data_IF_362590309865
#
_entry.id   IF_362590309865
#
_cell.length_a   1.000
_cell.length_b   1.000
_cell.length_c   1.000
_cell.angle_alpha   90.00
_cell.angle_beta   90.00
_cell.angle_gamma   90.00
#
_symmetry.space_group_name_H-M   'P 1'
#
loop_
_entity.id
_entity.type
_entity.pdbx_description
1 polymer ?
#
# COMPACT_ATOMS: atom_id res chain seq x y z
N UNK A 1 16.78 45.86 1.60
CA UNK A 1 18.55 45.22 2.06
C UNK A 1 18.37 43.50 1.41
N UNK A 2 19.10 43.19 1.11
CA UNK A 2 18.94 41.79 0.29
C UNK A 2 19.99 40.86 1.94
N UNK A 3 18.42 40.22 2.30
CA UNK A 3 18.75 39.61 3.52
C UNK A 3 19.18 38.01 2.76
N UNK A 4 20.06 37.13 3.21
CA UNK A 4 20.64 35.62 2.34
C UNK A 4 19.51 34.86 2.39
N UNK A 5 19.98 34.14 0.81
CA UNK A 5 18.94 32.68 1.01
C UNK A 5 19.17 31.67 1.36
N UNK A 6 18.47 30.59 2.20
CA UNK A 6 18.70 29.58 3.04
C UNK A 6 17.69 28.70 1.38
N UNK A 7 19.05 27.46 1.31
CA UNK A 7 18.39 26.91 0.33
C UNK A 7 18.01 24.97 0.97
N UNK A 8 17.09 24.99 1.66
CA UNK A 8 16.72 23.56 1.89
C UNK A 8 16.86 22.02 0.81
N UNK A 9 17.99 21.32 1.09
CA UNK A 9 17.97 20.38 0.21
C UNK A 9 17.71 19.29 1.25
N UNK A 10 17.60 18.31 0.43
CA UNK A 10 17.55 16.94 0.93
C UNK A 10 18.24 15.70 -0.24
N UNK A 11 19.14 15.07 0.92
CA UNK A 11 20.42 14.43 0.37
C UNK A 11 20.99 15.21 -0.38
N UNK A 12 21.10 15.40 -1.75
CA UNK A 12 21.95 16.18 -3.09
C UNK A 12 21.00 16.33 -4.05
N UNK A 13 19.31 16.33 -3.17
CA UNK A 13 19.17 16.98 -4.45
C UNK A 13 18.47 18.36 -4.16
N UNK A 14 18.38 19.20 -5.27
CA UNK A 14 18.26 20.64 -4.96
C UNK A 14 16.57 21.06 -5.55
N UNK A 15 15.96 22.01 -4.92
CA UNK A 15 14.93 22.70 -5.13
C UNK A 15 15.71 23.09 -6.42
N UNK A 16 14.11 22.98 -7.68
CA UNK A 16 14.20 23.45 -9.22
C UNK A 16 14.16 25.35 -9.36
N UNK A 17 13.34 25.29 -7.69
CA UNK A 17 13.05 26.97 -7.85
C UNK A 17 14.83 27.29 -7.37
N UNK A 18 15.55 27.15 -6.97
CA UNK A 18 16.62 27.81 -6.28
C UNK A 18 18.11 27.50 -7.55
N UNK A 19 17.50 27.04 -8.71
CA UNK A 19 18.75 26.42 -9.74
C UNK A 19 19.12 28.28 -10.46
N UNK A 20 18.33 28.92 -10.40
CA UNK A 20 18.31 29.97 -10.89
C UNK A 20 19.49 30.84 -10.17
N UNK A 21 19.10 31.19 -8.95
CA UNK A 21 19.64 31.86 -7.36
C UNK A 21 21.11 31.36 -7.44
N UNK A 22 21.16 29.94 -7.71
CA UNK A 22 22.29 29.38 -7.00
C UNK A 22 23.44 29.53 -8.25
N UNK A 23 22.99 29.75 -9.88
CA UNK A 23 24.00 30.48 -10.53
C UNK A 23 24.17 31.46 -10.48
N UNK A 24 23.48 32.66 -10.07
CA UNK A 24 23.27 33.98 -10.32
C UNK A 24 24.42 34.28 -8.77
N UNK A 25 24.61 33.20 -8.23
CA UNK A 25 24.85 33.87 -6.41
C UNK A 25 26.94 33.62 -6.40
N UNK A 26 27.44 34.62 -6.12
CA UNK A 26 28.68 34.55 -6.19
C UNK A 26 29.14 33.33 -5.33
N UNK A 27 27.98 33.61 -3.85
CA UNK A 27 28.82 33.21 -2.70
C UNK A 27 27.60 32.03 -2.13
N UNK A 28 28.02 30.81 -2.44
CA UNK A 28 26.97 29.42 -1.82
C UNK A 28 28.18 28.60 -1.31
N UNK A 29 27.50 28.44 0.06
CA UNK A 29 28.12 27.43 1.03
C UNK A 29 27.39 26.43 1.27
N UNK A 30 28.03 25.78 1.90
CA UNK A 30 26.84 24.36 2.45
C UNK A 30 27.13 24.59 3.43
N UNK A 31 25.87 24.41 4.65
CA UNK A 31 26.01 24.06 5.83
C UNK A 31 26.11 22.73 6.90
N UNK A 32 26.77 23.29 8.05
CA UNK A 32 27.14 21.61 8.91
C UNK A 32 26.40 20.29 8.44
N UNK A 33 25.60 20.37 8.28
CA UNK A 33 24.85 19.04 8.12
C UNK A 33 24.37 19.14 6.22
N UNK A 34 25.35 19.38 5.56
CA UNK A 34 24.87 19.19 3.82
C UNK A 34 26.69 19.15 3.86
N UNK A 35 26.85 17.93 2.82
CA UNK A 35 28.54 17.72 2.41
C UNK A 35 28.50 18.48 1.04
N UNK A 36 29.54 19.28 2.01
CA UNK A 36 29.96 20.49 0.71
C UNK A 36 30.66 19.92 -0.75
N UNK A 37 31.09 18.44 -0.58
CA UNK A 37 31.58 18.07 -2.07
C UNK A 37 30.44 17.34 -3.01
N UNK A 38 29.17 17.27 -2.54
CA UNK A 38 28.41 16.72 -3.43
C UNK A 38 27.54 17.80 -3.51
N UNK A 39 27.57 18.85 -3.72
CA UNK A 39 27.27 20.55 -4.24
C UNK A 39 28.76 21.03 -5.10
N UNK A 40 29.71 21.10 -4.60
CA UNK A 40 30.94 21.47 -5.45
C UNK A 40 31.12 23.36 -4.77
N UNK A 41 30.51 22.90 -3.43
CA UNK A 41 30.52 24.44 -2.99
C UNK A 41 31.24 24.81 -1.62
N UNK A 42 31.91 25.45 -1.25
CA UNK A 42 32.66 25.27 0.24
C UNK A 42 32.05 25.35 1.32
N UNK A 43 32.43 24.36 2.40
CA UNK A 43 31.49 24.58 3.72
C UNK A 43 31.74 25.73 4.52
N UNK A 44 30.86 26.52 5.23
CA UNK A 44 30.43 27.08 6.27
C UNK A 44 31.16 26.67 7.42
N UNK A 45 32.47 27.88 7.56
CA UNK A 45 33.71 27.71 8.58
C UNK A 45 32.91 28.82 9.60
N UNK A 46 32.07 29.70 9.65
CA UNK A 46 32.30 30.54 10.65
C UNK A 46 30.20 30.80 10.61
N UNK A 47 29.75 30.85 11.91
CA UNK A 47 28.10 31.34 11.56
C UNK A 47 27.72 32.39 10.74
N UNK A 48 26.41 32.63 10.31
CA UNK A 48 26.97 33.53 9.45
C UNK A 48 26.59 35.03 9.38
N UNK A 49 27.71 36.04 9.90
CA UNK A 49 27.80 37.21 9.80
C UNK A 49 27.92 37.64 8.19
N UNK A 50 27.51 36.57 7.22
CA UNK A 50 27.41 37.34 6.29
C UNK A 50 26.15 37.20 5.50
N UNK A 51 26.28 38.39 4.37
CA UNK A 51 24.56 39.57 3.66
C UNK A 51 25.11 38.47 2.37
N UNK A 52 24.04 38.29 1.41
CA UNK A 52 24.03 38.53 0.28
C UNK A 52 24.78 36.80 -0.17
N UNK A 53 24.53 36.18 0.73
CA UNK A 53 24.88 34.37 0.49
C UNK A 53 23.61 33.98 0.41
N UNK A 54 24.11 32.39 -0.31
CA UNK A 54 22.84 31.01 -0.13
C UNK A 54 23.74 30.20 0.53
N UNK A 55 22.79 30.02 1.64
CA UNK A 55 23.33 28.76 2.23
C UNK A 55 22.38 27.09 1.88
N UNK A 56 22.74 26.06 1.61
CA UNK A 56 22.31 24.89 1.52
C UNK A 56 22.16 24.72 2.90
N UNK A 57 21.24 24.20 3.39
CA UNK A 57 21.10 23.29 4.85
C UNK A 57 19.98 22.45 4.31
N UNK A 58 20.41 21.51 5.24
CA UNK A 58 19.51 19.65 5.05
C UNK A 58 18.09 20.07 5.86
N UNK A 59 18.51 21.24 6.67
CA UNK A 59 17.09 21.99 7.55
C UNK A 59 16.76 23.40 8.18
N UNK A 60 15.79 23.90 8.54
CA UNK A 60 15.89 25.16 8.68
C UNK A 60 16.33 25.04 10.04
N UNK A 61 16.19 24.21 10.45
CA UNK A 61 16.73 23.90 12.31
C UNK A 61 17.98 23.85 12.42
N UNK A 62 18.81 23.65 11.26
CA UNK A 62 20.56 23.70 11.33
C UNK A 62 20.53 25.42 12.01
N UNK A 63 21.67 25.31 12.49
CA UNK A 63 22.19 26.79 13.53
C UNK A 63 22.33 27.91 12.60
N UNK A 64 23.22 27.44 10.96
CA UNK A 64 23.47 28.48 10.63
C UNK A 64 22.04 29.20 9.69
N UNK A 65 21.29 27.98 8.95
CA UNK A 65 20.05 28.09 8.64
C UNK A 65 19.09 28.91 9.45
N UNK A 66 19.25 28.91 10.68
CA UNK A 66 18.00 29.02 11.55
C UNK A 66 18.48 31.21 12.04
N UNK A 67 20.00 30.97 12.44
CA UNK A 67 20.14 32.32 12.07
C UNK A 67 19.89 33.39 10.85
N UNK A 68 20.25 32.68 9.72
CA UNK A 68 19.78 33.76 8.37
C UNK A 68 18.64 34.10 8.35
N UNK A 69 17.68 32.98 8.75
CA UNK A 69 16.22 32.51 8.65
C UNK A 69 15.87 33.89 9.74
N UNK A 70 16.04 34.00 10.87
CA UNK A 70 16.02 35.05 11.73
C UNK A 70 16.20 35.98 11.35
N UNK A 71 17.27 36.56 10.67
CA UNK A 71 17.50 37.70 9.89
C UNK A 71 16.94 37.91 9.03
N UNK A 72 16.21 37.57 8.15
CA UNK A 72 14.74 37.52 7.28
C UNK A 72 15.34 36.91 6.08
N UNK A 73 16.43 35.74 6.28
CA UNK A 73 16.48 35.00 4.82
C UNK A 73 15.54 34.94 4.09
N UNK A 74 15.18 34.49 2.73
CA UNK A 74 14.54 33.85 1.64
C UNK A 74 14.63 32.31 2.10
N UNK A 75 13.46 31.45 1.83
CA UNK A 75 14.04 30.03 1.91
C UNK A 75 13.04 29.25 0.83
N UNK A 76 14.14 28.89 0.27
CA UNK A 76 13.70 27.64 -0.99
C UNK A 76 13.81 26.21 -0.25
N UNK A 77 12.60 25.65 -0.78
CA UNK A 77 12.59 24.47 -0.08
C UNK A 77 11.77 23.47 -1.47
N UNK A 78 11.88 22.57 -1.53
CA UNK A 78 11.04 21.78 -2.48
C UNK A 78 10.08 21.11 -1.42
N UNK A 79 8.82 21.48 -1.38
CA UNK A 79 8.05 20.67 -1.24
C UNK A 79 7.95 19.25 -0.77
N UNK A 80 7.97 18.64 0.42
CA UNK A 80 7.81 17.44 1.12
C UNK A 80 6.77 16.83 -0.04
N UNK A 81 6.73 15.70 -0.77
CA UNK A 81 5.87 14.94 -0.86
C UNK A 81 5.21 13.78 -0.50
N UNK A 82 3.75 14.17 -0.31
CA UNK A 82 3.16 13.52 1.27
C UNK A 82 3.51 11.86 1.34
N UNK A 83 4.24 11.33 0.57
CA UNK A 83 4.67 9.56 0.72
C UNK A 83 5.60 9.58 0.88
N UNK A 84 6.75 10.53 1.19
CA UNK A 84 8.07 10.75 0.82
C UNK A 84 7.88 10.87 2.60
N UNK A 85 6.85 12.16 2.79
CA UNK A 85 6.74 12.34 4.44
C UNK A 85 6.50 10.86 5.15
N UNK A 86 5.53 10.49 4.63
CA UNK A 86 5.03 9.07 5.39
C UNK A 86 6.46 8.27 5.55
N UNK A 87 7.15 8.07 4.48
CA UNK A 87 8.34 7.45 4.80
C UNK A 87 9.21 7.90 5.53
N UNK A 88 9.69 8.93 5.54
CA UNK A 88 10.43 10.06 6.85
C UNK A 88 9.48 9.63 8.25
N UNK A 89 8.49 9.79 8.64
CA UNK A 89 7.78 9.74 9.44
C UNK A 89 7.59 8.29 10.10
N UNK A 90 7.29 7.12 9.51
CA UNK A 90 7.71 6.06 9.57
C UNK A 90 9.49 5.45 10.39
N UNK A 91 10.16 5.97 9.45
CA UNK A 91 11.49 6.18 10.00
C UNK A 91 12.03 6.44 10.94
N UNK A 92 11.28 7.93 11.98
CA UNK A 92 11.43 8.13 12.88
C UNK A 92 10.75 7.77 14.08
N UNK A 93 9.73 7.22 13.40
CA UNK A 93 8.88 6.24 14.48
C UNK A 93 9.58 4.82 14.97
N UNK A 94 10.42 4.42 14.20
CA UNK A 94 11.01 3.37 14.77
C UNK A 94 12.25 3.33 14.96
N UNK A 95 13.04 4.33 14.24
CA UNK A 95 14.21 4.78 14.89
C UNK A 95 14.99 4.90 16.33
N UNK A 96 15.79 5.15 17.02
CA UNK A 96 16.52 5.37 18.09
C UNK A 96 15.84 7.08 18.98
N UNK A 97 14.99 6.62 20.15
CA UNK A 97 14.42 7.76 20.09
C UNK A 97 12.76 8.21 19.85
N UNK A 98 12.29 7.13 18.85
CA UNK A 98 10.96 6.73 18.24
C UNK A 98 9.96 5.88 19.43
N UNK A 99 9.06 5.94 18.76
CA UNK A 99 7.93 5.16 19.43
C UNK A 99 8.58 3.70 20.02
N UNK A 100 8.29 3.38 21.49
CA UNK A 100 9.12 1.66 21.73
C UNK A 100 8.00 0.11 21.14
N UNK A 101 7.06 1.22 20.74
CA UNK A 101 6.09 0.01 19.99
C UNK A 101 6.53 -0.10 18.90
N UNK A 102 6.61 0.82 17.84
CA UNK A 102 7.27 0.72 16.81
C UNK A 102 8.46 -0.10 16.03
N UNK A 103 9.24 0.21 17.53
CA UNK A 103 10.55 -0.31 17.63
C UNK A 103 10.26 -1.90 17.28
N UNK A 104 9.84 -2.79 18.30
CA UNK A 104 9.93 -3.92 18.47
C UNK A 104 8.84 -4.81 17.41
N UNK A 105 7.93 -3.93 16.79
CA UNK A 105 7.48 -4.82 15.29
C UNK A 105 8.33 -5.28 14.70
N UNK A 106 8.04 -6.69 13.88
CA UNK A 106 8.83 -7.55 13.30
C UNK A 106 7.38 -8.12 11.80
N UNK A 107 8.14 -8.75 10.87
CA UNK A 107 6.84 -9.18 9.96
C UNK A 107 6.23 -9.89 10.64
N UNK A 108 6.15 -10.91 11.37
CA UNK A 108 5.40 -11.72 12.21
C UNK A 108 4.18 -11.13 13.24
N UNK A 109 4.46 -9.77 14.14
CA UNK A 109 3.79 -9.25 15.00
C UNK A 109 2.90 -8.82 13.88
N UNK A 110 3.21 -7.65 12.59
CA UNK A 110 2.37 -6.79 11.62
C UNK A 110 1.15 -7.75 10.81
N UNK A 111 1.44 -8.86 10.84
CA UNK A 111 0.59 -9.82 9.62
C UNK A 111 -0.61 -9.62 9.83
N UNK A 112 -1.17 -9.83 11.21
CA UNK A 112 -2.31 -9.73 11.89
C UNK A 112 -3.00 -8.52 11.11
N UNK A 113 -2.30 -7.17 11.48
CA UNK A 113 -2.62 -5.76 11.07
C UNK A 113 -2.69 -5.75 9.53
N UNK A 114 -1.94 -6.02 8.82
CA UNK A 114 -2.23 -6.26 7.23
C UNK A 114 -3.41 -7.30 6.80
N UNK A 115 -3.56 -8.22 7.55
CA UNK A 115 -4.72 -8.86 7.17
C UNK A 115 -6.40 -8.03 7.82
N UNK A 116 -6.53 -7.56 8.94
CA UNK A 116 -7.20 -6.49 9.21
C UNK A 116 -7.87 -5.38 8.32
N UNK A 117 -6.42 -4.58 8.03
CA UNK A 117 -6.52 -3.18 7.20
C UNK A 117 -6.89 -3.76 5.53
N UNK A 118 -6.59 -5.59 5.35
CA UNK A 118 -6.99 -5.52 3.99
C UNK A 118 -8.61 -5.81 4.25
N UNK A 119 -9.01 -6.29 4.99
CA UNK A 119 -10.58 -6.55 4.91
C UNK A 119 -11.67 -5.51 5.36
N UNK A 120 -10.96 -4.51 6.49
CA UNK A 120 -11.37 -3.05 6.33
C UNK A 120 -11.07 -2.21 4.83
N UNK A 121 -10.13 -2.23 4.02
CA UNK A 121 -10.39 -2.03 3.33
C UNK A 121 -11.48 -2.06 2.03
N UNK A 122 -11.49 -3.52 2.08
CA UNK A 122 -12.62 -4.49 1.19
C UNK A 122 -14.17 -3.73 1.44
N UNK A 123 -13.98 -3.92 2.97
CA UNK A 123 -15.56 -3.19 3.54
C UNK A 123 -15.70 -1.82 3.30
N UNK A 124 -14.80 -1.34 3.09
CA UNK A 124 -14.56 0.00 2.46
C UNK A 124 -15.50 0.50 1.32
N UNK A 125 -14.91 -0.77 0.39
CA UNK A 125 -15.24 -1.05 -1.26
C UNK A 125 -16.42 -1.01 -1.60
N UNK A 126 -16.73 -2.52 -0.39
CA UNK A 126 -18.11 -2.82 -1.10
C UNK A 126 -19.97 -2.05 -0.80
N UNK A 127 -19.23 -0.92 0.80
CA UNK A 127 -20.25 0.00 0.94
C UNK A 127 -19.93 1.53 0.38
N UNK A 128 -18.89 1.71 -0.62
CA UNK A 128 -19.18 2.91 -1.48
C UNK A 128 -18.56 3.98 -0.68
N UNK A 129 -18.11 3.60 0.76
CA UNK A 129 -17.87 4.93 1.22
C UNK A 129 -16.45 5.39 1.31
N UNK A 130 -16.06 6.58 0.40
CA UNK A 130 -14.84 7.18 0.04
C UNK A 130 -14.05 7.39 1.15
N UNK A 131 -14.92 8.17 2.31
CA UNK A 131 -14.10 8.77 2.94
C UNK A 131 -12.82 7.59 4.08
N UNK A 132 -13.55 6.69 4.58
CA UNK A 132 -13.34 5.31 4.59
C UNK A 132 -12.12 4.58 3.52
N UNK A 133 -12.72 4.68 2.49
CA UNK A 133 -11.80 4.19 1.14
C UNK A 133 -10.73 4.83 1.01
N UNK A 134 -10.20 6.08 1.51
CA UNK A 134 -9.00 6.89 1.74
C UNK A 134 -8.40 6.24 3.24
N UNK A 135 -8.90 6.57 4.11
CA UNK A 135 -8.24 5.78 5.35
C UNK A 135 -7.53 4.25 5.46
N UNK A 136 -8.42 3.72 4.93
CA UNK A 136 -8.29 1.96 4.55
C UNK A 136 -6.79 1.74 3.47
N UNK A 137 -6.93 2.31 2.52
CA UNK A 137 -6.00 3.20 1.66
C UNK A 137 -4.47 3.17 2.50
N UNK A 138 -4.65 4.37 3.27
CA UNK A 138 -3.46 4.94 4.00
C UNK A 138 -2.98 3.77 5.03
N UNK A 139 -3.74 3.08 5.34
CA UNK A 139 -3.54 1.81 6.55
C UNK A 139 -2.82 0.62 5.95
N UNK A 140 -3.22 0.54 4.69
CA UNK A 140 -2.49 -0.58 3.82
C UNK A 140 -1.19 0.06 3.17
N UNK A 141 -1.15 1.27 3.20
CA UNK A 141 0.47 1.68 3.07
C UNK A 141 1.15 1.90 4.44
N UNK A 142 0.37 2.51 5.21
CA UNK A 142 1.38 1.93 6.31
C UNK A 142 2.11 0.68 6.63
N UNK A 143 1.12 -0.61 6.43
CA UNK A 143 2.05 -1.78 6.60
C UNK A 143 2.96 -1.61 5.22
N UNK A 144 2.65 -1.26 3.82
CA UNK A 144 3.83 -1.19 3.63
C UNK A 144 5.41 -0.55 3.63
N UNK A 145 4.77 0.80 4.57
CA UNK A 145 5.80 1.19 4.96
C UNK A 145 6.66 0.95 5.77
N UNK A 146 6.22 -0.08 6.68
CA UNK A 146 6.23 -0.54 8.16
C UNK A 146 7.30 -2.26 7.69
N UNK A 147 7.26 -2.76 6.86
CA UNK A 147 7.42 -4.18 6.44
C UNK A 147 8.59 -3.36 5.42
N UNK A 148 8.51 -3.00 4.49
CA UNK A 148 9.63 -1.90 3.90
C UNK A 148 10.86 -1.52 5.19
N UNK A 149 10.31 -0.79 6.29
CA UNK A 149 11.45 -0.03 6.86
C UNK A 149 11.79 -1.33 7.89
N UNK A 150 11.39 -2.38 8.32
CA UNK A 150 11.82 -3.21 8.75
C UNK A 150 12.61 -4.01 8.12
N UNK A 151 12.46 -4.67 6.92
CA UNK A 151 13.21 -5.33 5.81
C UNK A 151 14.98 -4.48 5.89
N UNK A 152 14.84 -3.10 5.80
CA UNK A 152 16.33 -1.99 5.76
C UNK A 152 17.08 -2.52 6.95
N UNK A 153 16.51 -3.39 8.01
CA UNK A 153 17.48 -3.48 9.31
C UNK A 153 17.88 -5.40 9.00
N UNK A 154 17.40 -5.73 7.56
CA UNK A 154 17.97 -7.31 7.75
C UNK A 154 19.11 -6.99 7.17
N UNK A 155 20.17 -8.20 7.86
CA UNK A 155 22.03 -8.02 7.65
C UNK A 155 22.43 -8.82 6.68
N UNK A 156 20.99 -9.82 6.17
CA UNK A 156 21.50 -10.64 5.09
C UNK A 156 21.68 -9.50 3.78
N UNK A 157 20.03 -9.36 3.23
CA UNK A 157 19.41 -8.67 2.48
C UNK A 157 18.64 -7.64 2.81
N UNK A 158 19.08 -6.44 3.05
CA UNK A 158 18.23 -5.31 3.20
C UNK A 158 17.65 -4.45 2.30
N UNK A 159 16.59 -3.94 2.56
CA UNK A 159 15.75 -3.14 1.27
C UNK A 159 15.13 -2.24 1.87
N UNK A 160 14.61 -1.37 1.66
CA UNK A 160 14.26 0.54 1.65
C UNK A 160 12.73 0.07 0.98
N UNK A 161 11.89 1.00 0.85
CA UNK A 161 10.59 1.70 0.51
C UNK A 161 10.99 1.94 -1.03
N UNK A 162 12.27 2.28 -1.15
CA UNK A 162 12.75 2.68 -2.60
C UNK A 162 12.65 1.95 -3.54
N UNK A 163 13.19 0.49 -3.10
CA UNK A 163 13.13 -0.81 -3.76
C UNK A 163 12.55 -0.99 -4.00
N UNK A 164 11.23 -1.55 -2.87
CA UNK A 164 10.02 -1.56 -2.81
C UNK A 164 9.31 -1.05 -3.90
N UNK A 165 9.54 -0.12 -4.34
CA UNK A 165 8.61 1.26 -5.56
C UNK A 165 9.43 0.74 -6.46
N UNK A 166 10.77 0.77 -6.93
CA UNK A 166 11.72 0.28 -7.83
C UNK A 166 11.30 -0.96 -8.24
N UNK A 167 11.14 -2.02 -7.78
CA UNK A 167 10.60 -3.35 -8.02
C UNK A 167 9.22 -2.98 -8.30
N UNK A 168 8.49 -2.35 -8.11
CA UNK A 168 6.88 -2.37 -8.39
C UNK A 168 7.00 -1.70 -10.16
N UNK A 169 7.36 -0.78 -9.91
CA UNK A 169 7.81 0.28 -11.10
C UNK A 169 8.47 -1.25 -11.95
N UNK A 170 9.23 -1.16 -12.19
CA UNK A 170 10.12 -2.58 -13.34
C UNK A 170 8.94 -3.34 -13.50
N UNK A 171 8.40 -3.89 -12.73
CA UNK A 171 7.29 -5.04 -13.03
C UNK A 171 5.93 -4.60 -14.10
N UNK A 172 5.73 -2.96 -13.31
CA UNK A 172 4.49 -2.65 -13.85
C UNK A 172 4.54 -1.96 -15.07
N UNK A 173 6.07 -1.84 -15.59
CA UNK A 173 6.54 -1.80 -16.73
C UNK A 173 6.66 -2.77 -17.83
N UNK A 174 7.31 -3.59 -17.42
CA UNK A 174 7.73 -4.75 -18.16
C UNK A 174 6.49 -5.65 -18.23
N UNK A 175 5.67 -5.74 -17.61
CA UNK A 175 4.26 -5.92 -18.00
C UNK A 175 3.58 -5.39 -18.68
N UNK A 176 3.57 -4.23 -18.65
CA UNK A 176 2.92 -3.12 -20.10
C UNK A 176 3.63 -2.49 -21.16
N UNK A 177 4.16 -3.22 -21.76
CA UNK A 177 5.50 -3.07 -22.61
C UNK A 177 4.63 -1.96 -23.74
N UNK A 178 3.65 -2.37 -24.23
CA UNK A 178 2.84 -1.66 -25.07
C UNK A 178 2.27 -0.32 -24.48
N UNK A 179 2.10 0.46 -23.62
CA UNK A 179 1.95 1.61 -23.18
C UNK A 179 3.43 2.70 -22.79
N UNK A 180 4.50 1.92 -22.43
CA UNK A 180 6.13 2.48 -22.31
C UNK A 180 6.69 2.19 -23.93
N UNK A 181 6.11 1.49 -24.14
CA UNK A 181 7.03 0.94 -25.53
C UNK A 181 6.46 1.69 -27.04
N UNK A 182 7.02 1.69 -28.51
CA UNK A 182 6.24 2.11 -29.46
C UNK A 182 6.03 0.55 -29.98
N UNK A 183 5.64 -0.42 -29.71
CA UNK A 183 5.67 -1.82 -29.49
C UNK A 183 3.65 -1.81 -29.99
N UNK A 184 3.54 -3.23 -30.21
CA UNK A 184 2.17 -3.71 -30.81
C UNK A 184 1.06 -3.17 -29.60
N UNK A 185 0.12 -2.88 -30.23
CA UNK A 185 -0.80 -2.10 -29.94
C UNK A 185 -2.01 -2.90 -29.35
N UNK A 186 -1.87 -3.30 -27.24
CA UNK A 186 -2.99 -3.87 -26.82
C UNK A 186 -4.19 -3.72 -27.37
N UNK A 187 -5.13 -4.54 -27.87
CA UNK A 187 -6.57 -3.52 -28.66
C UNK A 187 -7.72 -4.41 -27.78
N UNK A 188 -7.83 -5.01 -26.53
CA UNK A 188 -8.77 -5.77 -26.25
C UNK A 188 -8.24 -5.81 -24.51
N UNK A 189 -8.55 -5.91 -23.48
CA UNK A 189 -8.79 -6.48 -21.96
C UNK A 189 -8.41 -7.94 -22.28
N UNK A 190 -9.34 -8.97 -23.05
CA UNK A 190 -8.50 -10.29 -23.30
C UNK A 190 -7.26 -10.58 -23.60
N UNK A 191 -6.88 -9.83 -24.55
CA UNK A 191 -5.03 -9.70 -24.84
C UNK A 191 -4.40 -8.92 -23.98
N UNK A 192 -4.82 -8.00 -23.22
CA UNK A 192 -3.97 -7.70 -22.20
C UNK A 192 -4.10 -9.16 -20.90
N UNK A 193 -4.83 -9.58 -20.83
CA UNK A 193 -5.26 -10.58 -19.16
C UNK A 193 -4.04 -12.15 -19.91
N UNK A 194 -4.21 -12.59 -21.36
CA UNK A 194 -3.36 -13.52 -21.74
C UNK A 194 -1.92 -12.95 -22.02
N UNK A 195 -1.60 -11.66 -22.42
CA UNK A 195 -0.26 -11.22 -22.58
C UNK A 195 0.97 -11.32 -20.96
N UNK A 196 -0.19 -10.61 -20.26
CA UNK A 196 0.18 -10.16 -18.48
C UNK A 196 0.35 -11.57 -18.05
N UNK A 197 -0.66 -12.51 -18.26
CA UNK A 197 -0.21 -13.95 -17.87
C UNK A 197 1.10 -14.68 -18.21
N UNK A 198 1.24 -14.29 -19.56
CA UNK A 198 2.49 -15.24 -20.14
C UNK A 198 3.87 -14.89 -19.89
N UNK A 199 3.82 -13.48 -19.61
CA UNK A 199 5.05 -12.26 -18.82
C UNK A 199 4.99 -12.99 -17.68
N UNK A 200 4.02 -12.83 -16.63
CA UNK A 200 4.42 -13.79 -15.57
C UNK A 200 4.87 -15.18 -15.25
N UNK A 201 4.70 -15.97 -16.27
CA UNK A 201 5.17 -17.02 -16.55
C UNK A 201 6.68 -17.41 -17.21
N UNK A 202 7.09 -16.07 -18.27
CA UNK A 202 8.20 -16.20 -18.03
C UNK A 202 9.42 -15.59 -17.08
N UNK A 203 8.64 -14.64 -16.40
CA UNK A 203 9.35 -14.31 -15.21
C UNK A 203 9.67 -14.85 -13.81
N UNK A 204 8.94 -16.02 -13.87
CA UNK A 204 8.59 -16.79 -12.48
C UNK A 204 8.88 -18.24 -12.78
N UNK A 205 10.26 -18.60 -12.99
CA UNK A 205 11.15 -19.86 -13.63
C UNK A 205 10.36 -21.25 -12.32
N UNK A 206 8.64 -21.27 -12.54
CA UNK A 206 7.68 -22.19 -11.56
C UNK A 206 8.31 -23.46 -12.19
N UNK A 207 7.98 -24.30 -11.09
CA UNK A 207 8.45 -25.98 -11.25
C UNK A 207 6.96 -26.79 -11.55
N UNK A 208 6.13 -26.10 -10.21
CA UNK A 208 4.74 -26.63 -10.53
C UNK A 208 3.64 -25.37 -10.55
N UNK A 209 2.67 -26.13 -10.71
CA UNK A 209 1.39 -25.32 -11.21
C UNK A 209 1.21 -24.16 -10.21
N UNK A 210 1.11 -25.08 -9.00
CA UNK A 210 1.05 -24.50 -8.02
C UNK A 210 1.58 -23.45 -7.03
N UNK A 211 2.54 -22.88 -7.64
CA UNK A 211 3.95 -22.27 -7.05
C UNK A 211 3.44 -20.75 -7.42
N UNK A 212 3.70 -20.01 -6.59
CA UNK A 212 3.22 -18.59 -5.96
C UNK A 212 1.37 -18.70 -6.09
N UNK A 213 1.27 -19.76 -5.39
CA UNK A 213 -0.24 -19.27 -4.95
C UNK A 213 -0.43 -19.20 -3.19
N UNK A 214 -0.30 -18.43 -2.68
CA UNK A 214 -0.63 -17.66 -1.53
C UNK A 214 -1.45 -18.36 -0.78
N UNK A 215 -0.68 -19.21 -0.02
CA UNK A 215 -2.06 -20.38 0.57
C UNK A 215 -2.33 -19.92 1.80
N UNK A 216 -2.11 -18.44 2.67
CA UNK A 216 -2.85 -17.66 3.13
C UNK A 216 -3.97 -17.31 3.10
N UNK A 217 -4.01 -17.47 2.05
CA UNK A 217 -5.71 -16.68 1.89
C UNK A 217 -7.05 -17.69 2.60
N UNK A 218 -7.93 -16.53 2.79
CA UNK A 218 -9.44 -17.45 2.65
C UNK A 218 -9.49 -18.79 1.94
N UNK A 219 -10.45 -19.64 2.77
CA UNK A 219 -10.44 -21.36 1.97
C UNK A 219 -10.68 -20.85 0.88
N UNK A 220 -11.77 -20.56 0.63
CA UNK A 220 -12.89 -20.39 -0.17
C UNK A 220 -11.66 -19.76 -1.68
N UNK A 221 -11.33 -18.39 -1.52
CA UNK A 221 -10.32 -18.00 -2.22
C UNK A 221 -9.31 -18.61 -2.77
N UNK A 222 -8.53 -19.70 -1.94
CA UNK A 222 -7.64 -20.61 -1.90
C UNK A 222 -8.04 -21.78 -3.14
N UNK A 223 -9.19 -22.03 -2.50
CA UNK A 223 -10.61 -23.08 -3.32
C UNK A 223 -9.70 -22.69 -4.73
N UNK A 224 -10.41 -21.72 -4.91
CA UNK A 224 -11.18 -21.06 -6.11
C UNK A 224 -9.61 -20.80 -7.10
N UNK A 225 -8.57 -20.29 -6.47
CA UNK A 225 -7.25 -20.06 -6.47
C UNK A 225 -6.63 -21.42 -7.33
N UNK A 226 -6.74 -22.47 -6.87
CA UNK A 226 -6.44 -23.59 -6.81
C UNK A 226 -6.95 -24.46 -8.70
N UNK A 227 -8.65 -23.96 -8.00
CA UNK A 227 -9.44 -24.60 -9.24
C UNK A 227 -8.89 -23.76 -10.23
N UNK A 228 -8.62 -22.34 -10.56
CA UNK A 228 -8.24 -21.53 -11.96
C UNK A 228 -6.89 -21.84 -12.42
N UNK A 229 -6.14 -22.49 -11.65
CA UNK A 229 -4.52 -23.35 -12.09
C UNK A 229 -4.51 -24.65 -12.46
N UNK A 230 -5.66 -25.22 -12.06
CA UNK A 230 -6.04 -26.86 -12.67
C UNK A 230 -6.09 -26.54 -13.65
N UNK A 231 -7.84 -25.74 -13.57
CA UNK A 231 -8.14 -25.37 -15.20
C UNK A 231 -7.19 -24.82 -16.11
N UNK A 232 -6.05 -23.93 -16.27
CA UNK A 232 -5.46 -23.60 -16.47
C UNK A 232 -4.42 -24.87 -17.51
N UNK A 233 -4.13 -25.79 -16.58
CA UNK A 233 -3.10 -26.44 -16.49
C UNK A 233 -4.07 -28.25 -17.39
N UNK A 234 -5.35 -28.26 -17.98
CA UNK A 234 -6.00 -29.18 -18.30
C UNK A 234 -6.16 -29.81 -16.97
N UNK A 235 -6.25 -29.95 -16.15
CA UNK A 235 -6.63 -30.79 -15.06
C UNK A 235 -8.51 -31.23 -14.90
N UNK A 236 -8.68 -32.12 -14.80
CA UNK A 236 -10.04 -32.38 -15.01
C UNK A 236 -10.97 -32.53 -13.93
N UNK A 237 -11.98 -32.21 -13.69
CA UNK A 237 -12.94 -31.93 -12.57
C UNK A 237 -13.36 -33.44 -11.71
N UNK A 238 -13.04 -34.51 -12.49
CA UNK A 238 -13.13 -35.63 -11.67
C UNK A 238 -12.16 -36.15 -10.59
N UNK A 239 -10.56 -35.77 -10.86
CA UNK A 239 -10.05 -35.28 -9.94
C UNK A 239 -9.64 -34.78 -8.99
N UNK A 240 -11.00 -33.75 -8.95
CA UNK A 240 -10.71 -32.57 -7.86
C UNK A 240 -11.53 -33.67 -6.40
N UNK A 241 -11.21 -33.08 -4.99
CA UNK A 241 -11.62 -33.74 -4.01
C UNK A 241 -12.88 -34.18 -3.99
N UNK A 242 -13.72 -36.00 -4.12
CA UNK A 242 -14.83 -36.44 -3.94
C UNK A 242 -15.09 -36.46 -2.49
N UNK A 243 -15.90 -36.60 -2.02
CA UNK A 243 -16.68 -36.86 -0.57
C UNK A 243 -17.71 -36.34 -0.21
N UNK A 244 -18.94 -36.47 0.66
CA UNK A 244 -20.17 -36.26 0.92
C UNK A 244 -19.91 -35.24 1.90
N UNK A 245 -18.38 -34.93 2.86
CA UNK A 245 -18.63 -34.10 3.55
C UNK A 245 -18.02 -32.60 2.74
N UNK A 246 -18.63 -31.65 3.60
CA UNK A 246 -18.76 -29.79 3.74
C UNK A 246 -17.44 -29.59 2.66
N UNK A 247 -15.92 -30.14 3.50
CA UNK A 247 -15.21 -29.45 2.67
C UNK A 247 -14.45 -30.24 1.38
N UNK A 248 -14.86 -31.25 1.27
CA UNK A 248 -15.04 -31.95 -0.21
C UNK A 248 -16.15 -30.75 -1.46
N UNK A 249 -17.19 -30.60 -0.89
CA UNK A 249 -18.20 -30.02 -2.03
C UNK A 249 -17.82 -28.39 -1.86
N UNK A 250 -17.39 -27.83 -0.35
CA UNK A 250 -16.81 -26.39 -0.70
C UNK A 250 -15.86 -26.12 -1.68
N UNK A 251 -14.85 -27.03 -1.37
CA UNK A 251 -13.61 -27.25 -2.39
C UNK A 251 -14.18 -27.09 -3.82
N UNK A 252 -15.24 -27.85 -4.07
CA UNK A 252 -15.72 -28.06 -5.51
C UNK A 252 -16.02 -27.15 -6.13
N UNK A 253 -17.31 -26.93 -5.30
CA UNK A 253 -17.81 -24.96 -5.41
C UNK A 253 -17.46 -24.02 -5.99
N UNK A 254 -15.99 -24.16 -5.07
CA UNK A 254 -15.37 -22.56 -5.21
C UNK A 254 -14.12 -22.24 -5.96
N UNK A 255 -14.18 -23.90 -6.31
CA UNK A 255 -12.71 -24.39 -7.42
C UNK A 255 -13.88 -24.28 -8.51
N UNK A 256 -14.58 -24.53 -8.98
CA UNK A 256 -15.36 -24.43 -10.28
C UNK A 256 -16.42 -23.43 -10.48
N UNK A 257 -16.32 -22.90 -9.60
CA UNK A 257 -16.79 -21.47 -9.87
C UNK A 257 -16.13 -20.39 -9.85
N UNK A 258 -14.70 -20.66 -9.67
CA UNK A 258 -13.59 -19.73 -10.13
C UNK A 258 -13.31 -19.68 -11.27
N UNK A 259 -13.54 -21.31 -12.39
CA UNK A 259 -13.09 -21.63 -13.45
C UNK A 259 -13.92 -21.02 -14.41
N UNK A 260 -15.01 -20.74 -13.96
CA UNK A 260 -16.51 -19.82 -14.77
C UNK A 260 -15.99 -18.17 -14.44
N UNK A 261 -14.87 -17.99 -14.30
CA UNK A 261 -14.99 -16.75 -13.52
C UNK A 261 -15.70 -15.53 -12.88
N UNK A 262 -16.64 -16.78 -11.82
CA UNK A 262 -16.99 -16.42 -10.49
C UNK A 262 -15.77 -16.12 -8.91
N UNK A 263 -16.14 -15.19 -8.56
CA UNK A 263 -15.88 -14.11 -7.33
C UNK A 263 -16.17 -14.80 -6.59
N UNK A 264 -15.82 -16.59 -5.75
CA UNK A 264 -17.10 -16.71 -4.68
C UNK A 264 -16.62 -16.44 -3.60
N UNK A 265 -15.47 -16.27 -2.88
CA UNK A 265 -15.36 -15.48 -1.64
C UNK A 265 -15.93 -14.36 -2.03
N UNK A 266 -16.27 -13.33 -2.13
CA UNK A 266 -16.50 -11.93 -2.77
C UNK A 266 -17.82 -12.29 -2.52
N UNK A 267 -18.69 -13.18 -3.51
CA UNK A 267 -19.86 -13.14 -3.48
C UNK A 267 -20.61 -13.57 -2.33
N UNK A 268 -19.83 -14.90 -1.52
CA UNK A 268 -20.03 -15.42 -0.18
C UNK A 268 -20.07 -14.31 0.66
N UNK A 269 -19.17 -13.75 0.67
CA UNK A 269 -19.19 -12.38 1.87
C UNK A 269 -20.02 -11.20 1.87
N UNK A 270 -20.45 -11.13 0.44
CA UNK A 270 -21.50 -10.40 0.24
C UNK A 270 -23.38 -10.62 0.16
N UNK A 271 -23.23 -12.20 0.09
CA UNK A 271 -24.72 -13.12 0.95
C UNK A 271 -24.42 -13.06 2.22
N UNK A 272 -23.06 -13.22 3.23
CA UNK A 272 -23.00 -13.38 4.46
C UNK A 272 -23.75 -12.33 5.36
N UNK A 273 -23.08 -11.33 5.00
CA UNK A 273 -23.44 -9.85 5.19
C UNK A 273 -25.04 -9.62 4.74
N UNK A 274 -25.72 -9.54 3.47
CA UNK A 274 -26.80 -9.64 3.53
C UNK A 274 -27.73 -10.18 4.61
N UNK A 275 -27.36 -11.46 4.91
CA UNK A 275 -27.94 -12.45 5.52
C UNK A 275 -27.98 -12.03 7.24
N UNK A 276 -26.77 -11.40 7.42
CA UNK A 276 -26.54 -10.34 8.65
C UNK A 276 -27.21 -9.30 8.62
N UNK A 277 -27.22 -8.78 7.82
CA UNK A 277 -28.87 -7.10 7.50
C UNK A 277 -30.19 -7.97 8.26
N UNK A 278 -30.23 -8.73 7.29
CA UNK A 278 -31.62 -9.14 7.28
C UNK A 278 -31.95 -10.00 8.92
N UNK A 279 -30.85 -10.46 9.65
CA UNK A 279 -31.15 -10.95 11.01
C UNK A 279 -31.49 -9.26 11.55
N UNK A 280 -30.59 -8.05 11.55
CA UNK A 280 -30.74 -7.13 11.79
C UNK A 280 -32.33 -6.54 11.51
N UNK A 281 -32.83 -6.20 10.69
CA UNK A 281 -33.70 -6.30 10.24
C UNK A 281 -35.05 -6.61 11.05
N UNK A 282 -34.92 -8.04 11.09
CA UNK A 282 -36.32 -8.73 11.58
C UNK A 282 -36.12 -8.37 13.72
N UNK A 283 -35.03 -8.29 14.15
CA UNK A 283 -34.58 -7.70 14.93
C UNK A 283 -35.26 -6.57 15.56
N UNK A 284 -34.85 -5.33 15.04
CA UNK A 284 -35.97 -3.98 14.49
C UNK A 284 -37.22 -4.37 14.57
N UNK A 285 -37.49 -5.28 13.87
CA UNK A 285 -39.31 -5.48 13.39
C UNK A 285 -39.72 -5.69 14.40
N UNK A 286 -38.86 -6.71 15.52
CA UNK A 286 -39.66 -7.20 16.43
C UNK A 286 -39.29 -6.30 17.24
N UNK A 287 -38.83 -5.48 17.77
CA UNK A 287 -38.76 -4.50 18.71
C UNK A 287 -40.27 -3.28 18.93
N UNK A 288 -40.13 -3.41 17.25
CA UNK A 288 -41.21 -2.25 16.77
C UNK A 288 -42.03 -2.92 17.35
N UNK A 289 -42.59 -4.17 17.38
CA UNK A 289 -43.66 -4.77 17.57
C UNK A 289 -44.23 -4.77 19.42
N UNK A 290 -42.93 -4.40 20.17
CA UNK A 290 -42.64 -4.40 21.31
C UNK A 290 -42.57 -6.17 22.29
N UNK A 291 -41.78 -6.88 21.15
CA UNK A 291 -41.05 -7.79 21.51
C UNK A 291 -39.20 -7.79 21.55
N UNK A 292 -38.85 -8.70 22.53
CA UNK A 292 -37.47 -8.70 22.65
C UNK A 292 -37.16 -9.55 22.24
N UNK A 293 -36.16 -9.36 20.60
CA UNK A 293 -35.49 -10.37 19.73
C UNK A 293 -35.37 -11.46 20.25
N UNK A 294 -34.11 -11.51 21.20
CA UNK A 294 -34.12 -12.65 22.12
C UNK A 294 -34.89 -13.31 22.70
N UNK A 295 -35.97 -13.10 22.85
CA UNK A 295 -37.43 -14.47 23.26
C UNK A 295 -38.38 -14.87 21.40
N UNK A 296 -38.23 -14.26 20.33
CA UNK A 296 -38.06 -15.12 19.38
C UNK A 296 -38.21 -16.48 18.93
N UNK A 297 -39.16 -17.40 19.28
CA UNK A 297 -39.18 -18.76 18.19
C UNK A 297 -39.09 -18.56 17.41
N UNK A 298 -38.96 -20.01 16.13
CA UNK A 298 -38.75 -20.06 14.92
C UNK A 298 -40.16 -19.06 14.21
N UNK A 299 -41.68 -19.20 14.64
CA UNK A 299 -42.59 -18.26 14.16
C UNK A 299 -42.10 -17.22 14.29
N UNK A 300 -41.78 -16.81 15.28
CA UNK A 300 -41.48 -14.93 15.94
C UNK A 300 -40.65 -14.37 14.68
N UNK A 301 -39.52 -15.34 14.02
CA UNK A 301 -38.20 -15.21 13.43
C UNK A 301 -39.55 -15.47 11.78
N UNK A 302 -39.74 -16.07 11.49
CA UNK A 302 -40.57 -16.46 10.29
C UNK A 302 -41.46 -15.00 10.21
N UNK A 303 -42.08 -14.36 11.40
CA UNK A 303 -42.73 -13.26 11.01
C UNK A 303 -42.50 -11.63 10.69
N UNK A 304 -41.42 -11.98 11.70
CA UNK A 304 -40.53 -10.55 10.91
C UNK A 304 -39.20 -10.57 10.69
N UNK A 305 -38.97 -11.79 9.74
CA UNK A 305 -37.63 -11.95 8.41
C UNK A 305 -38.81 -11.36 7.24
N UNK A 306 -37.82 -10.52 6.92
CA UNK A 306 -37.79 -9.14 5.81
C UNK A 306 -38.38 -10.56 4.76
N UNK A 307 -38.90 -10.21 3.95
CA UNK A 307 -39.39 -11.31 2.52
C UNK A 307 -38.61 -10.30 1.34
N UNK A 308 -37.76 -11.75 0.56
CA UNK A 308 -36.66 -11.48 -0.18
C UNK A 308 -37.30 -11.83 -1.29
N UNK A 309 -37.88 -10.59 -2.30
CA UNK A 309 -38.02 -10.17 -3.96
C UNK A 309 -36.58 -10.95 -4.34
N UNK A 310 -36.48 -11.98 -4.71
CA UNK A 310 -35.15 -12.66 -5.56
C UNK A 310 -35.12 -12.08 -6.83
#
# INVERSE_FOLDING_TARGET
MSTGVVVVVRGTTLPGAALKILRESPAVYAATDVDPAAFGVPAVTEAPSLKDVVLLAGSRDEPAASLLIATGADVIETPVPPLVEAADVMDRLRSPGGCPWDAVQTHDSLRQYLVEETYELLDAIEEGDREALREELGDVLLQVLFHARVAAEDVDDPFGIDDVAAALVAKLVGRHPHVFTDGDKVHTVEHQNVKWEELKQQEKQRRSIVDGVAFGQPAVALAGKLGQRSGRAGIPLDLFPEGPGAPAQLFRIAATARRAGVDAEGELRALAKQFAKDIQAAEQAARDAGLEPTTLEADGWRKFWPDRQV
#
